data_IF_222570070803
#
_entry.id   IF_222570070803
#
_cell.length_a   1.000
_cell.length_b   1.000
_cell.length_c   1.000
_cell.angle_alpha   90.00
_cell.angle_beta   90.00
_cell.angle_gamma   90.00
#
_symmetry.space_group_name_H-M   'P 1'
#
loop_
_entity.id
_entity.type
_entity.pdbx_description
1 polymer ?
#
# COMPACT_ATOMS: atom_id res chain seq x y z
N UNK A 1 -37.54 -8.44 -36.87
CA UNK A 1 -36.07 -9.51 -36.81
C UNK A 1 -35.63 -8.68 -35.55
N UNK A 2 -34.94 -8.88 -35.01
CA UNK A 2 -34.24 -8.18 -33.84
C UNK A 2 -32.55 -8.53 -34.54
N UNK A 3 -31.97 -7.90 -34.92
CA UNK A 3 -30.30 -7.86 -35.27
C UNK A 3 -29.49 -8.31 -33.64
N UNK A 4 -29.00 -9.41 -33.12
CA UNK A 4 -28.05 -9.59 -32.30
C UNK A 4 -27.48 -8.75 -32.20
N UNK A 5 -26.88 -7.92 -31.20
CA UNK A 5 -25.50 -7.03 -30.62
C UNK A 5 -24.52 -7.75 -31.07
N UNK A 6 -23.64 -7.07 -31.55
CA UNK A 6 -21.89 -7.64 -31.95
C UNK A 6 -21.13 -7.99 -30.60
N UNK A 7 -20.76 -8.88 -31.02
CA UNK A 7 -20.10 -9.37 -29.49
C UNK A 7 -19.19 -8.45 -28.78
N UNK A 8 -19.09 -8.58 -27.60
CA UNK A 8 -17.82 -6.88 -26.98
C UNK A 8 -16.28 -7.43 -27.04
N UNK A 9 -15.91 -6.75 -27.46
CA UNK A 9 -14.75 -6.66 -27.61
C UNK A 9 -14.05 -7.53 -26.31
N UNK A 10 -12.93 -8.31 -26.42
CA UNK A 10 -11.78 -9.19 -25.91
C UNK A 10 -11.44 -7.84 -24.50
N UNK A 11 -11.85 -8.79 -23.46
CA UNK A 11 -10.50 -8.05 -21.87
C UNK A 11 -9.40 -7.48 -22.17
N UNK A 12 -8.86 -8.39 -22.88
CA UNK A 12 -7.22 -8.56 -23.13
C UNK A 12 -6.74 -8.74 -24.63
N UNK A 13 -6.16 -7.50 -25.09
CA UNK A 13 -5.56 -7.37 -26.62
C UNK A 13 -4.35 -8.43 -26.70
N UNK A 14 -4.45 -9.53 -27.61
CA UNK A 14 -3.32 -11.00 -27.65
C UNK A 14 -2.26 -10.13 -28.80
N UNK A 15 -2.64 -8.90 -29.32
CA UNK A 15 -2.01 -8.31 -30.42
C UNK A 15 -1.10 -7.40 -29.39
N UNK A 16 -1.03 -6.83 -28.45
CA UNK A 16 -0.12 -6.11 -27.64
C UNK A 16 0.53 -6.85 -26.95
N UNK A 17 2.04 -6.19 -26.84
CA UNK A 17 2.94 -7.27 -25.66
C UNK A 17 3.01 -6.77 -24.21
N UNK A 18 3.50 -8.53 -24.23
CA UNK A 18 2.86 -8.78 -22.98
C UNK A 18 4.25 -8.35 -22.12
N UNK A 19 4.26 -7.63 -21.23
CA UNK A 19 5.90 -7.28 -20.56
C UNK A 19 6.73 -8.58 -20.16
N UNK A 20 7.73 -8.31 -20.27
CA UNK A 20 8.79 -9.45 -20.01
C UNK A 20 8.83 -9.65 -18.63
N UNK A 21 9.08 -8.49 -17.34
CA UNK A 21 8.85 -8.41 -15.95
C UNK A 21 7.05 -8.44 -15.47
N UNK A 22 6.82 -8.92 -15.07
CA UNK A 22 5.23 -9.05 -14.43
C UNK A 22 5.66 -8.36 -13.15
N UNK A 23 6.45 -7.04 -12.84
CA UNK A 23 6.94 -6.41 -11.52
C UNK A 23 6.06 -4.93 -12.62
N UNK A 24 6.46 -5.08 -14.10
CA UNK A 24 5.70 -3.81 -14.74
C UNK A 24 4.51 -3.39 -14.69
N UNK A 25 3.20 -4.83 -14.34
CA UNK A 25 1.89 -4.75 -14.06
C UNK A 25 1.36 -4.40 -12.64
N UNK A 26 2.32 -4.52 -11.98
CA UNK A 26 1.97 -4.19 -10.44
C UNK A 26 2.03 -2.95 -10.28
N UNK A 27 1.02 -2.23 -9.34
CA UNK A 27 1.40 -0.54 -9.01
C UNK A 27 2.38 -0.76 -8.23
N UNK A 28 2.90 0.90 -8.61
CA UNK A 28 4.32 1.16 -8.17
C UNK A 28 4.00 0.78 -6.14
N UNK A 29 5.51 0.59 -5.32
CA UNK A 29 5.34 0.64 -4.06
C UNK A 29 4.82 1.92 -2.96
N UNK A 30 3.81 1.56 -2.09
CA UNK A 30 3.45 2.96 -1.54
C UNK A 30 4.07 3.58 -0.83
N UNK A 31 3.99 4.89 -0.98
CA UNK A 31 4.94 5.26 -0.27
C UNK A 31 5.25 5.18 1.39
N UNK A 32 6.72 5.80 1.56
CA UNK A 32 7.30 4.86 3.28
C UNK A 32 6.32 5.60 4.02
N UNK A 33 6.44 5.04 5.40
CA UNK A 33 4.97 5.31 5.99
C UNK A 33 5.97 6.62 7.22
N UNK A 34 5.19 7.51 7.58
CA UNK A 34 5.19 8.77 8.32
C UNK A 34 6.06 8.02 9.65
N UNK A 35 7.55 8.90 10.34
CA UNK A 35 7.84 7.77 11.11
C UNK A 35 7.55 7.77 12.55
N UNK A 36 7.89 6.71 13.14
CA UNK A 36 6.62 6.70 14.61
C UNK A 36 6.83 8.07 15.46
N UNK A 37 5.16 7.90 16.49
CA UNK A 37 5.45 8.50 17.65
C UNK A 37 7.13 8.89 17.98
N UNK A 38 7.29 10.20 18.77
CA UNK A 38 8.49 9.90 19.63
C UNK A 38 7.86 9.31 21.11
N UNK A 39 8.73 8.31 21.69
CA UNK A 39 8.65 7.34 23.19
C UNK A 39 8.94 8.96 23.45
N UNK A 40 7.80 9.16 24.88
CA UNK A 40 8.63 10.45 26.17
C UNK A 40 9.71 9.60 26.99
N UNK A 41 10.69 10.51 26.59
CA UNK A 41 11.83 10.17 27.42
C UNK A 41 11.57 10.97 29.20
N UNK A 42 12.21 10.19 30.00
CA UNK A 42 12.02 10.97 31.57
C UNK A 42 12.37 12.39 31.51
N UNK A 43 13.00 13.02 30.66
CA UNK A 43 13.34 14.27 30.51
C UNK A 43 12.78 15.14 28.91
N UNK A 44 11.54 14.27 28.73
CA UNK A 44 10.32 15.07 28.19
C UNK A 44 9.88 15.38 29.10
N UNK A 45 9.35 17.25 29.43
CA UNK A 45 8.11 17.99 30.29
C UNK A 45 7.13 17.24 30.09
N UNK A 46 6.64 16.68 29.00
CA UNK A 46 5.15 16.21 28.83
C UNK A 46 5.09 14.85 28.52
N UNK A 47 6.00 13.96 29.35
CA UNK A 47 6.07 12.81 29.59
C UNK A 47 5.15 12.00 30.59
N UNK A 48 4.38 10.78 30.71
CA UNK A 48 3.23 10.14 31.07
C UNK A 48 3.90 9.77 32.46
N UNK A 49 3.44 10.67 33.59
CA UNK A 49 4.28 10.09 35.07
C UNK A 49 3.34 8.68 35.56
N UNK A 50 2.56 8.10 34.91
CA UNK A 50 2.11 6.88 35.03
C UNK A 50 3.06 5.81 35.08
N UNK A 51 4.37 5.67 34.35
CA UNK A 51 5.38 4.72 34.13
C UNK A 51 5.56 4.13 35.11
N UNK A 52 5.15 2.55 35.73
CA UNK A 52 5.83 2.28 36.62
C UNK A 52 7.15 1.68 36.77
N UNK A 53 7.81 1.38 37.55
CA UNK A 53 9.25 1.40 37.81
C UNK A 53 9.65 -0.05 37.36
N UNK A 54 10.45 -0.79 36.56
CA UNK A 54 10.75 -1.89 36.19
C UNK A 54 11.27 -2.93 37.17
N UNK A 55 11.40 -3.76 37.16
CA UNK A 55 11.48 -5.00 38.58
C UNK A 55 13.18 -4.79 38.79
N UNK A 56 13.87 -5.01 39.89
CA UNK A 56 15.25 -4.94 40.30
C UNK A 56 15.64 -6.84 39.80
#
# INVERSE_FOLDING_TARGET
MVTPLPEPDPLIDPTEPVPDDPSELLPDAPEPLPPPPIEATPDDPGGDPGGVPEPA
#
